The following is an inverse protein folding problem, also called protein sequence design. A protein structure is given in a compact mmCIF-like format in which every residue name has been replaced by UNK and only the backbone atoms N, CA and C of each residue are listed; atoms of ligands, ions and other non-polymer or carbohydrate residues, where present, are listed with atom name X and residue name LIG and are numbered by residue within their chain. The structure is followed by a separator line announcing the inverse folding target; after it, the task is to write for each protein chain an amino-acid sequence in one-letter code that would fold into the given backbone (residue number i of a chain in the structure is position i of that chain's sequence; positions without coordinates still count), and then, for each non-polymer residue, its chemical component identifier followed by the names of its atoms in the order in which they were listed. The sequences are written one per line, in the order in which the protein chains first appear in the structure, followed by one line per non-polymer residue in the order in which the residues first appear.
data_IF_943739887275
#
_entry.id   IF_943739887275
#
_cell.length_a   1.000
_cell.length_b   1.000
_cell.length_c   1.000
_cell.angle_alpha   90.00
_cell.angle_beta   90.00
_cell.angle_gamma   90.00
#
_symmetry.space_group_name_H-M   'P 1'
#
loop_
_entity.id
_entity.type
_entity.pdbx_description
1 polymer ?
#
# COMPACT_ATOMS: atom_id res chain seq x y z
N UNK A 1 5.22 -35.28 9.46
CA UNK A 1 5.92 -34.83 8.72
C UNK A 1 5.84 -33.36 7.88
N UNK A 2 5.94 -32.14 8.69
CA UNK A 2 6.02 -30.98 7.69
C UNK A 2 7.21 -30.16 6.76
N UNK A 3 7.01 -30.46 5.49
CA UNK A 3 8.01 -29.82 5.03
C UNK A 3 7.83 -28.22 4.31
N UNK A 4 8.33 -27.29 4.90
CA UNK A 4 8.70 -26.49 3.58
C UNK A 4 8.03 -25.58 3.42
N UNK A 5 6.99 -24.81 3.51
CA UNK A 5 6.29 -23.92 2.87
C UNK A 5 6.17 -22.39 3.80
N UNK A 6 6.99 -22.27 4.28
CA UNK A 6 7.29 -20.47 4.33
C UNK A 6 8.94 -20.23 4.42
N UNK A 7 9.30 -19.05 3.22
CA UNK A 7 9.18 -17.79 2.83
C UNK A 7 8.76 -17.23 2.07
N UNK A 8 7.78 -17.59 1.21
CA UNK A 8 7.27 -17.29 -0.16
C UNK A 8 6.38 -16.03 0.35
N UNK A 9 6.12 -15.38 0.88
CA UNK A 9 5.16 -13.81 1.10
C UNK A 9 6.00 -12.69 0.92
N UNK A 10 7.75 -12.92 1.90
CA UNK A 10 8.67 -11.86 1.58
C UNK A 10 8.87 -11.60 0.37
N UNK A 11 9.22 -12.88 -1.07
CA UNK A 11 9.54 -12.48 -1.65
C UNK A 11 8.71 -11.33 -2.75
N UNK A 12 7.58 -11.08 -2.50
CA UNK A 12 6.41 -10.33 -3.41
C UNK A 12 6.64 -8.67 -2.54
N UNK A 13 6.97 -8.47 -1.45
CA UNK A 13 7.69 -6.94 -0.82
C UNK A 13 8.07 -6.71 -1.43
N UNK A 14 8.36 -5.94 -2.76
CA UNK A 14 9.30 -5.01 -3.40
C UNK A 14 9.62 -3.98 -2.67
N UNK A 15 11.01 -3.41 -2.13
CA UNK A 15 11.56 -2.31 -2.35
C UNK A 15 10.77 -0.97 -2.38
N UNK A 16 9.92 -0.05 -1.45
CA UNK A 16 9.29 0.99 -1.61
C UNK A 16 7.53 0.73 -1.80
N UNK A 17 7.33 -0.59 -1.80
CA UNK A 17 6.15 -1.14 -1.60
C UNK A 17 5.17 -0.14 -0.37
N UNK A 18 4.25 0.18 -0.84
CA UNK A 18 3.05 0.64 0.36
C UNK A 18 1.54 -0.28 0.85
N UNK A 19 1.32 -0.55 1.66
CA UNK A 19 0.19 -1.36 2.54
C UNK A 19 -0.60 -0.32 3.07
N UNK A 20 -1.94 0.15 2.37
CA UNK A 20 -2.63 1.77 2.67
C UNK A 20 -3.73 0.62 3.50
N UNK A 21 -4.30 1.26 4.28
CA UNK A 21 -5.57 0.61 4.99
C UNK A 21 -6.83 2.08 5.73
N UNK A 22 -7.94 2.18 4.78
CA UNK A 22 -8.81 3.13 5.87
C UNK A 22 -9.00 2.27 7.00
N UNK A 23 -8.80 3.06 8.25
CA UNK A 23 -9.41 2.85 9.43
C UNK A 23 -10.82 3.73 10.28
N UNK A 24 -12.18 3.18 9.69
CA UNK A 24 -13.64 3.62 10.23
C UNK A 24 -13.16 2.92 11.55
N UNK A 25 -13.71 3.97 12.18
CA UNK A 25 -13.88 3.61 14.02
C UNK A 25 -15.27 4.44 14.41
N UNK A 26 -16.71 3.93 14.76
CA UNK A 26 -17.69 4.59 14.97
C UNK A 26 -18.17 4.39 16.63
N UNK A 27 -18.13 5.61 17.55
CA UNK A 27 -18.28 5.28 19.49
C UNK A 27 -19.78 6.10 19.27
N UNK A 28 -20.56 5.16 19.66
CA UNK A 28 -22.07 5.89 19.77
C UNK A 28 -22.44 6.92 18.50
N UNK A 29 -22.07 6.74 17.57
CA UNK A 29 -22.76 7.53 16.44
C UNK A 29 -21.99 8.72 16.08
N UNK A 30 -20.43 9.14 16.44
CA UNK A 30 -19.17 9.71 16.34
C UNK A 30 -18.16 8.55 15.48
N UNK A 31 -17.88 9.38 14.28
CA UNK A 31 -17.50 8.50 13.35
C UNK A 31 -15.88 9.06 13.15
N UNK A 32 -15.30 8.33 13.30
CA UNK A 32 -13.54 8.27 12.95
C UNK A 32 -12.93 7.54 12.41
N UNK A 33 -12.10 8.70 11.07
CA UNK A 33 -11.56 8.35 9.86
C UNK A 33 -9.77 8.35 10.09
N UNK A 34 -9.45 7.12 9.94
CA UNK A 34 -7.89 7.56 9.91
C UNK A 34 -7.23 6.62 8.90
N UNK A 35 -6.53 7.26 8.23
CA UNK A 35 -6.03 6.25 7.33
C UNK A 35 -4.00 5.20 7.68
N UNK A 36 -3.72 4.32 7.38
CA UNK A 36 -2.53 3.95 7.83
C UNK A 36 -1.82 3.50 6.10
N UNK A 37 -0.38 4.03 6.72
CA UNK A 37 0.38 3.78 5.22
C UNK A 37 1.58 3.46 5.55
N UNK A 38 1.90 1.93 5.30
CA UNK A 38 3.14 0.70 5.37
C UNK A 38 3.92 1.20 4.51
N UNK A 39 4.80 2.13 4.14
CA UNK A 39 5.88 2.19 3.02
C UNK A 39 7.15 1.33 3.40
N UNK A 40 7.43 -0.19 2.86
CA UNK A 40 8.42 -0.88 3.43
C UNK A 40 9.65 -0.01 2.26
N UNK A 41 10.88 0.29 3.23
CA UNK A 41 12.02 0.74 2.62
C UNK A 41 13.28 -0.08 2.29
N UNK A 42 13.41 -1.02 2.95
CA UNK A 42 14.04 -2.28 2.94
C UNK A 42 13.73 -3.63 3.42
N UNK A 43 13.95 -4.38 2.99
CA UNK A 43 14.62 -5.91 3.62
C UNK A 43 15.71 -6.36 3.58
N UNK A 44 16.54 -6.81 4.39
CA UNK A 44 17.73 -7.39 4.68
C UNK A 44 17.97 -8.20 5.81
N UNK A 45 18.85 -9.20 5.42
CA UNK A 45 19.16 -9.91 6.96
C UNK A 45 17.97 -10.52 7.85
N UNK A 46 16.77 -11.14 7.64
CA UNK A 46 15.66 -11.33 8.22
C UNK A 46 14.91 -10.00 9.08
N UNK A 47 15.51 -9.09 8.45
CA UNK A 47 14.79 -7.67 9.12
C UNK A 47 14.29 -6.57 7.91
N UNK A 48 13.13 -6.44 8.14
CA UNK A 48 12.27 -5.33 7.59
C UNK A 48 12.41 -3.98 8.23
N UNK A 49 12.27 -2.80 7.53
CA UNK A 49 12.73 -1.58 7.92
C UNK A 49 11.16 -1.00 7.03
N UNK A 50 10.47 -0.11 7.54
CA UNK A 50 9.31 0.35 7.20
C UNK A 50 8.93 1.72 7.96
N UNK A 51 8.44 2.58 7.10
CA UNK A 51 7.96 4.04 7.63
C UNK A 51 6.24 3.63 7.81
N UNK A 52 5.10 3.93 8.80
CA UNK A 52 4.29 4.09 8.99
C UNK A 52 3.79 5.72 9.14
N UNK A 53 2.98 5.74 8.24
CA UNK A 53 2.15 7.02 8.68
C UNK A 53 1.04 6.74 8.54
N UNK A 54 0.94 7.55 9.66
CA UNK A 54 -1.50 7.49 10.42
C UNK A 54 -1.57 9.17 9.95
N UNK A 55 -2.87 8.97 9.20
CA UNK A 55 -2.91 10.41 8.95
C UNK A 55 -4.50 9.86 9.09
N UNK A 56 -4.83 11.24 10.34
CA UNK A 56 -6.49 11.31 10.71
C UNK A 56 -6.93 13.03 10.19
N UNK A 57 -8.10 13.70 11.05
CA UNK A 57 -9.03 14.49 11.05
C UNK A 57 -7.84 15.40 12.15
N UNK A 58 -7.01 16.40 11.56
CA UNK A 58 -5.87 16.81 12.31
C UNK A 58 -4.84 16.51 12.82
N UNK A 59 -5.02 15.32 12.38
CA UNK A 59 -3.59 14.14 13.09
C UNK A 59 -3.13 13.76 11.95
N UNK A 60 -1.36 13.89 12.33
CA UNK A 60 -0.59 13.43 11.23
C UNK A 60 0.93 12.97 12.18
N UNK A 61 0.67 11.63 11.95
CA UNK A 61 2.53 10.62 12.86
C UNK A 61 3.00 9.79 12.27
N UNK A 62 4.55 10.48 12.00
CA UNK A 62 5.17 9.19 10.89
C UNK A 62 6.31 8.78 12.36
N UNK A 63 6.31 7.10 12.11
CA UNK A 63 7.11 6.31 13.01
C UNK A 63 7.95 5.56 11.94
N UNK A 64 8.95 5.17 12.40
CA UNK A 64 10.16 4.43 11.64
C UNK A 64 10.11 3.08 12.36
N UNK A 65 9.89 1.68 11.69
CA UNK A 65 9.94 0.52 12.53
C UNK A 65 11.35 -0.37 11.53
N UNK A 66 11.87 -1.13 12.39
CA UNK A 66 13.08 -2.15 12.21
C UNK A 66 12.91 -3.36 13.01
N UNK A 67 12.19 -4.57 12.05
CA UNK A 67 11.43 -5.47 12.85
C UNK A 67 11.93 -6.96 11.99
N UNK A 68 11.38 -7.94 12.61
CA UNK A 68 11.92 -9.33 11.96
C UNK A 68 11.12 -9.42 11.37
N UNK A 69 11.31 -10.17 10.17
CA UNK A 69 10.33 -11.00 9.28
C UNK A 69 9.58 -12.22 10.02
N UNK A 70 10.30 -12.80 11.26
CA UNK A 70 8.87 -14.04 11.76
C UNK A 70 8.36 -13.48 12.79
N UNK A 71 8.09 -12.13 13.33
CA UNK A 71 7.39 -11.32 14.22
C UNK A 71 7.23 -9.79 13.69
N UNK A 72 6.55 -9.10 12.31
CA UNK A 72 6.88 -8.19 11.36
C UNK A 72 6.26 -7.40 12.06
N UNK A 73 5.53 -7.59 13.22
CA UNK A 73 4.34 -6.41 13.96
C UNK A 73 5.38 -4.75 14.09
N UNK A 74 4.64 -4.11 13.90
CA UNK A 74 2.67 -3.85 13.43
C UNK A 74 2.88 -3.44 11.59
N UNK A 75 3.88 -4.39 10.95
CA UNK A 75 3.28 -4.37 9.73
C UNK A 75 2.39 -5.65 9.09
N UNK A 76 1.75 -5.30 8.46
CA UNK A 76 0.21 -6.45 8.24
C UNK A 76 0.55 -7.76 7.16
N UNK A 77 1.37 -8.38 7.46
CA UNK A 77 1.95 -9.14 6.68
C UNK A 77 2.21 -10.28 7.48
N UNK A 78 2.61 -11.84 7.09
CA UNK A 78 2.56 -13.00 7.50
C UNK A 78 1.43 -13.13 8.64
N UNK A 79 0.24 -13.13 8.11
CA UNK A 79 -0.63 -13.51 8.90
C UNK A 79 -0.99 -12.15 10.36
N UNK A 80 0.00 -11.19 10.32
CA UNK A 80 -0.02 -10.12 11.80
C UNK A 80 -0.82 -9.15 10.89
N UNK A 81 -1.54 -8.35 12.31
CA UNK A 81 -2.37 -7.16 11.98
C UNK A 81 -1.96 -6.03 13.01
N UNK A 82 -1.86 -5.37 12.33
CA UNK A 82 -1.47 -3.29 13.53
C UNK A 82 -2.61 -3.59 14.69
N UNK A 83 -2.61 -3.29 15.74
CA UNK A 83 -3.25 -2.48 16.60
C UNK A 83 -4.47 -3.76 17.02
N UNK A 84 -3.65 -4.84 16.74
CA UNK A 84 -4.43 -6.19 17.19
C UNK A 84 -3.62 -7.09 18.13
N UNK A 85 -4.80 -7.83 19.59
CA UNK A 85 -4.04 -8.74 20.27
C UNK A 85 -4.69 -10.00 19.99
N UNK A 86 -3.66 -10.96 20.80
CA UNK A 86 -4.57 -12.33 20.85
C UNK A 86 -5.72 -12.94 19.42
N UNK A 87 -4.52 -12.64 18.36
CA UNK A 87 -4.64 -13.13 17.32
C UNK A 87 -4.98 -14.61 16.87
N UNK A 88 -6.15 -15.40 17.18
CA UNK A 88 -6.29 -16.78 17.65
C UNK A 88 -6.87 -17.35 15.78
N UNK A 89 -6.51 -18.50 14.86
CA UNK A 89 -6.86 -19.18 13.42
C UNK A 89 -8.11 -19.58 13.76
N UNK A 90 -9.33 -19.01 12.74
CA UNK A 90 -10.14 -19.89 13.29
C UNK A 90 -10.36 -21.00 12.27
N UNK A 91 -10.35 -20.21 10.95
CA UNK A 91 -10.06 -21.41 9.53
C UNK A 91 -10.14 -20.92 7.98
N UNK A 92 -10.68 -21.62 7.35
CA UNK A 92 -10.28 -20.47 5.88
C UNK A 92 -11.47 -20.22 5.37
N UNK A 93 -11.94 -19.21 4.77
CA UNK A 93 -13.10 -18.60 3.96
C UNK A 93 -12.79 -18.07 2.62
N UNK A 94 -13.83 -17.43 2.13
CA UNK A 94 -14.03 -16.93 1.17
C UNK A 94 -13.84 -15.40 1.12
N UNK A 95 -13.44 -14.33 0.77
CA UNK A 95 -13.53 -13.08 0.66
C UNK A 95 -13.63 -12.28 -0.86
N UNK A 96 -14.15 -11.72 -1.29
CA UNK A 96 -14.31 -11.33 -2.60
C UNK A 96 -14.10 -12.38 -3.67
N UNK A 97 -14.17 -13.75 -3.37
CA UNK A 97 -13.79 -14.69 -4.18
C UNK A 97 -12.27 -15.30 -4.27
N UNK A 98 -11.88 -14.46 -3.31
CA UNK A 98 -10.02 -14.87 -2.88
C UNK A 98 -10.28 -15.57 -1.48
N UNK A 99 -9.56 -17.00 -1.25
CA UNK A 99 -9.34 -18.22 -0.58
C UNK A 99 -8.56 -16.81 1.01
N UNK A 100 -9.22 -16.68 1.60
CA UNK A 100 -8.69 -16.30 3.02
C UNK A 100 -8.72 -16.68 3.75
N UNK A 101 -7.39 -16.83 4.92
CA UNK A 101 -7.71 -17.14 6.42
C UNK A 101 -7.86 -15.79 7.85
N UNK A 102 -8.59 -16.97 8.49
CA UNK A 102 -10.14 -16.24 9.48
C UNK A 102 -9.48 -16.53 10.34
N UNK A 103 -9.24 -15.15 11.14
CA UNK A 103 -8.62 -15.29 12.52
C UNK A 103 -9.63 -14.50 13.70
N UNK A 104 -9.19 -14.81 14.89
CA UNK A 104 -10.02 -14.09 15.68
C UNK A 104 -9.51 -13.28 16.38
N UNK A 105 -9.67 -11.87 17.23
CA UNK A 105 -8.68 -11.22 17.85
C UNK A 105 -9.19 -10.29 18.66
N UNK A 106 -8.44 -8.95 19.35
CA UNK A 106 -8.93 -8.00 19.67
C UNK A 106 -7.97 -6.74 19.10
N UNK A 107 -8.85 -6.26 18.63
CA UNK A 107 -8.36 -4.44 18.29
C UNK A 107 -8.70 -3.16 19.21
N UNK A 108 -7.34 -2.94 19.36
CA UNK A 108 -7.14 -1.62 20.34
C UNK A 108 -7.56 -0.56 19.38
N UNK A 109 -8.74 0.41 19.57
CA UNK A 109 -9.05 1.27 18.89
C UNK A 109 -9.09 2.69 19.46
N UNK A 110 -8.42 3.37 19.14
CA UNK A 110 -8.36 4.73 19.44
C UNK A 110 -7.52 4.54 21.45
N UNK A 111 -6.38 3.72 21.45
CA UNK A 111 -5.69 3.71 22.52
C UNK A 111 -6.31 3.38 23.76
N UNK A 112 -8.03 3.26 23.75
CA UNK A 112 -8.73 2.73 24.83
C UNK A 112 -9.93 2.06 24.80
N UNK A 113 -10.52 1.55 23.67
CA UNK A 113 -11.72 0.82 23.33
C UNK A 113 -10.91 -0.42 23.11
N UNK A 114 -11.32 -1.45 23.56
CA UNK A 114 -10.57 -3.10 23.32
C UNK A 114 -12.00 -3.38 22.19
N UNK A 115 -11.69 -3.85 21.26
CA UNK A 115 -13.08 -4.72 19.96
C UNK A 115 -12.46 -5.87 19.96
N UNK A 116 -13.34 -7.23 20.20
CA UNK A 116 -13.30 -8.25 19.52
C UNK A 116 -13.44 -8.15 18.08
N UNK A 117 -13.18 -8.85 17.28
CA UNK A 117 -12.77 -8.56 15.54
C UNK A 117 -12.84 -10.07 15.24
N UNK A 118 -12.64 -10.14 13.69
CA UNK A 118 -12.83 -11.08 12.74
C UNK A 118 -11.66 -10.46 12.09
N UNK A 119 -10.72 -10.83 11.41
CA UNK A 119 -9.62 -10.75 10.41
C UNK A 119 -9.58 -11.60 9.92
N UNK A 120 -9.22 -10.74 8.44
CA UNK A 120 -9.53 -11.92 6.99
C UNK A 120 -7.66 -11.65 6.77
N UNK A 121 -6.77 -12.79 5.98
CA UNK A 121 -5.83 -12.61 5.79
C UNK A 121 -5.68 -13.19 4.02
N UNK A 122 -5.55 -12.94 3.20
CA UNK A 122 -4.88 -13.09 2.02
C UNK A 122 -3.48 -13.13 1.55
N UNK A 123 -2.98 -14.84 1.10
CA UNK A 123 -1.46 -14.08 0.94
C UNK A 123 -0.70 -14.24 2.50
N UNK A 124 -1.25 -13.88 3.80
CA UNK A 124 -0.80 -13.25 4.63
C UNK A 124 -0.68 -11.88 4.65
N UNK A 125 -1.42 -11.23 3.96
CA UNK A 125 -1.41 -9.49 3.72
C UNK A 125 -2.99 -9.64 4.59
N UNK A 126 -3.11 -8.71 5.71
CA UNK A 126 -4.23 -8.10 5.87
C UNK A 126 -4.94 -7.35 4.65
N UNK A 127 -6.54 -7.81 4.82
CA UNK A 127 -7.28 -7.30 3.86
C UNK A 127 -8.24 -6.20 4.24
N UNK A 128 -8.77 -7.02 5.39
CA UNK A 128 -10.42 -6.99 6.59
C UNK A 128 -9.93 -7.60 7.94
N UNK A 129 -10.30 -6.44 8.45
CA UNK A 129 -10.43 -6.22 9.60
C UNK A 129 -11.72 -5.74 10.24
N UNK A 130 -13.20 -6.60 10.94
CA UNK A 130 -14.29 -5.94 11.57
C UNK A 130 -14.35 -6.55 13.04
N UNK A 131 -15.59 -5.79 13.91
CA UNK A 131 -16.21 -5.87 14.78
C UNK A 131 -17.08 -4.83 15.44
N UNK A 132 -17.60 -4.86 16.17
CA UNK A 132 -18.46 -4.19 17.25
C UNK A 132 -18.75 -5.03 18.84
N UNK A 133 -18.14 -3.91 19.59
CA UNK A 133 -18.65 -4.17 20.99
C UNK A 133 -18.87 -3.23 22.15
N UNK A 134 -20.08 -2.96 22.57
CA UNK A 134 -20.52 -1.65 23.37
C UNK A 134 -20.77 -0.49 22.41
N UNK A 135 -21.41 -0.14 21.70
CA UNK A 135 -21.95 0.60 20.61
C UNK A 135 -20.15 1.47 20.25
N UNK A 136 -19.19 0.48 19.96
CA UNK A 136 -17.84 0.62 19.17
C UNK A 136 -18.01 -0.44 18.06
N UNK A 137 -18.25 0.22 16.78
CA UNK A 137 -17.88 -0.29 15.75
C UNK A 137 -16.35 -0.38 15.65
N UNK A 138 -15.81 -1.10 14.50
CA UNK A 138 -13.95 -0.90 13.91
C UNK A 138 -14.42 -1.90 12.49
N UNK A 139 -14.10 -0.94 11.79
CA UNK A 139 -13.70 -1.29 10.40
C UNK A 139 -12.61 -1.22 9.95
N UNK A 140 -11.57 -1.79 9.54
CA UNK A 140 -10.30 -1.78 9.03
C UNK A 140 -10.40 -2.16 7.15
N UNK A 141 -10.06 -1.52 6.41
CA UNK A 141 -9.96 -2.15 4.79
C UNK A 141 -8.95 -2.19 3.97
N UNK A 142 -8.20 -3.02 3.30
CA UNK A 142 -7.03 -2.44 2.79
C UNK A 142 -7.43 -1.53 1.58
N UNK A 143 -6.85 -0.27 0.89
CA UNK A 143 -6.62 0.42 0.07
C UNK A 143 -5.91 -0.17 -0.90
N UNK A 144 -6.54 -0.04 -1.98
CA UNK A 144 -5.72 -0.33 -3.41
C UNK A 144 -5.39 0.80 -3.97
N UNK A 145 -4.48 1.96 -4.12
CA UNK A 145 -3.98 2.81 -5.07
C UNK A 145 -4.45 2.51 -6.29
N UNK A 146 -5.85 3.73 -6.41
CA UNK A 146 -6.16 3.35 -7.89
C UNK A 146 -4.84 4.31 -8.81
N UNK A 147 -4.49 3.16 -9.61
CA UNK A 147 -3.54 3.36 -10.71
C UNK A 147 -4.75 4.18 -11.42
N UNK A 148 -3.92 5.76 -11.53
CA UNK A 148 -5.11 6.04 -12.54
C UNK A 148 -4.08 5.88 -14.04
N UNK A 149 -4.70 4.77 -14.19
CA UNK A 149 -3.83 4.95 -15.58
C UNK A 149 -4.23 6.02 -16.20
N UNK A 150 -2.71 6.89 -16.32
CA UNK A 150 -2.16 7.69 -17.45
C UNK A 150 -2.45 6.86 -18.42
N UNK A 151 -2.90 6.28 -19.26
CA UNK A 151 -2.82 5.81 -20.60
C UNK A 151 -1.75 7.14 -21.28
N UNK A 152 -0.53 7.02 -21.68
CA UNK A 152 0.14 7.86 -22.20
C UNK A 152 -0.40 8.71 -23.24
N UNK A 153 -0.93 9.96 -22.75
CA UNK A 153 -1.41 10.56 -24.61
C UNK A 153 -0.48 10.76 -24.91
N UNK A 154 -0.83 9.91 -26.54
CA UNK A 154 -0.70 9.56 -27.84
C UNK A 154 0.14 11.36 -28.19
N UNK A 155 1.05 11.68 -27.98
CA UNK A 155 1.85 13.02 -28.12
C UNK A 155 1.40 13.05 -29.81
N UNK A 156 0.29 13.85 -29.91
CA UNK A 156 0.17 13.76 -31.23
C UNK A 156 0.85 14.64 -31.97
N UNK A 157 1.56 14.23 -33.34
CA UNK A 157 2.72 14.81 -34.03
C UNK A 157 2.66 16.38 -34.12
N UNK A 158 1.28 17.44 -34.12
CA UNK A 158 1.41 18.46 -33.60
C UNK A 158 2.20 19.27 -32.68
N UNK A 159 2.24 18.42 -31.63
CA UNK A 159 3.63 19.28 -30.73
C UNK A 159 4.81 18.94 -31.23
N UNK A 160 5.59 18.54 -32.22
CA UNK A 160 6.51 18.42 -32.92
C UNK A 160 6.82 19.53 -33.48
N UNK A 161 5.31 19.99 -34.26
CA UNK A 161 5.72 21.05 -35.26
C UNK A 161 6.38 21.85 -35.62
N UNK A 162 6.86 22.90 -34.74
CA UNK A 162 7.86 24.06 -34.58
C UNK A 162 9.03 23.36 -34.06
N UNK A 163 9.44 22.12 -33.89
CA UNK A 163 10.87 21.45 -33.79
C UNK A 163 11.29 20.81 -35.33
N UNK A 164 9.90 20.28 -36.30
CA UNK A 164 10.17 20.07 -37.33
C UNK A 164 10.55 20.85 -38.29
N UNK A 165 9.50 22.30 -37.91
CA UNK A 165 9.87 23.30 -38.85
C UNK A 165 11.61 23.51 -38.53
N UNK A 166 11.35 24.12 -37.46
CA UNK A 166 13.34 24.45 -37.34
C UNK A 166 14.48 23.17 -37.73
N UNK A 167 14.14 22.33 -37.82
CA UNK A 167 15.48 21.11 -38.59
C UNK A 167 15.79 21.32 -40.26
N UNK A 168 14.06 21.84 -40.63
CA UNK A 168 14.08 22.09 -41.70
C UNK A 168 15.02 22.96 -42.06
N UNK A 169 14.44 24.39 -41.69
CA UNK A 169 14.74 25.54 -42.09
C UNK A 169 15.90 26.07 -41.76
N UNK A 170 17.15 24.86 -41.03
CA UNK A 170 18.38 24.55 -40.61
C UNK A 170 19.21 24.13 -41.83
N UNK A 171 18.52 22.94 -42.46
CA UNK A 171 19.33 22.63 -43.24
C UNK A 171 19.17 22.92 -44.30
N UNK A 172 17.80 24.02 -44.66
CA UNK A 172 18.04 24.87 -45.69
C UNK A 172 19.00 25.68 -45.84
N UNK A 173 19.26 26.42 -44.34
CA UNK A 173 20.54 27.19 -44.49
C UNK A 173 21.64 26.95 -44.60
N UNK A 174 21.98 25.50 -43.88
CA UNK A 174 22.93 24.72 -44.26
C UNK A 174 23.45 24.78 -45.95
N UNK A 175 22.50 23.84 -46.19
CA UNK A 175 22.65 23.93 -48.31
C UNK A 175 23.26 25.06 -48.75
N UNK A 176 22.47 26.61 -48.58
CA UNK A 176 22.28 28.17 -49.02
C UNK A 176 23.76 28.23 -48.35
N UNK A 177 24.71 28.46 -47.17
CA UNK A 177 26.32 28.31 -46.95
C UNK A 177 26.47 27.66 -48.02
N UNK A 178 26.79 26.21 -48.11
CA UNK A 178 27.56 25.21 -48.80
C UNK A 178 27.76 26.02 -49.85
N UNK A 179 26.71 26.43 -50.44
CA UNK A 179 26.44 27.01 -52.02
C UNK A 179 26.79 28.12 -52.21
N UNK A 180 27.25 28.93 -51.54
CA UNK A 180 27.54 30.47 -51.28
C UNK A 180 28.88 30.49 -51.20
N UNK A 181 29.52 28.99 -50.36
CA UNK A 181 30.62 28.86 -50.11
C UNK A 181 32.07 28.24 -50.98
N UNK A 182 30.74 28.01 -52.32
CA UNK A 182 31.49 27.31 -53.67
C UNK A 182 31.74 28.22 -54.79
N UNK A 183 31.47 29.24 -54.68
CA UNK A 183 31.42 30.73 -55.03
C UNK A 183 32.82 31.41 -54.66
#
# INVERSE_FOLDING_TARGET
MIPILLPLIIASLAPHSSLIYAVQVNVNNTIYCITYNFTVICVKNNTIEFNLTITGNNYYNVMQYNVNEDDPYPLPINCVAFNTTNLKFIGNTTLGGNLTKEFSGIFNALGKYRVPVTVYFHDGILQQLNGTYNGVSVHVSREYPTIISTTPSSESLSNYVTLIIFIVVLIIAIFVLIKIGKI
#
